data_IF_725298151250
#
_entry.id   IF_725298151250
#
_cell.length_a   1.000
_cell.length_b   1.000
_cell.length_c   1.000
_cell.angle_alpha   90.00
_cell.angle_beta   90.00
_cell.angle_gamma   90.00
#
_symmetry.space_group_name_H-M   'P 1'
#
loop_
_entity.id
_entity.type
_entity.pdbx_description
1 polymer ?
#
# COMPACT_ATOMS: atom_id res chain seq x y z
N UNK A 1 16.39 -20.05 -16.48
CA UNK A 1 17.01 -18.94 -15.44
C UNK A 1 17.11 -17.68 -16.38
N UNK A 2 16.64 -17.04 -16.40
CA UNK A 2 17.83 -15.64 -17.37
C UNK A 2 16.29 -14.48 -17.30
N UNK A 3 15.73 -14.36 -16.29
CA UNK A 3 14.45 -13.20 -16.31
C UNK A 3 15.14 -12.01 -15.86
N UNK A 4 15.78 -10.98 -16.58
CA UNK A 4 15.92 -9.44 -16.11
C UNK A 4 15.02 -8.49 -15.65
N UNK A 5 15.17 -9.03 -14.08
CA UNK A 5 14.78 -8.22 -13.10
C UNK A 5 15.48 -7.12 -12.53
N UNK A 6 15.30 -6.66 -11.98
CA UNK A 6 15.82 -5.05 -11.24
C UNK A 6 16.92 -5.61 -10.18
N UNK A 7 17.09 -6.56 -9.42
CA UNK A 7 18.12 -7.09 -8.88
C UNK A 7 19.01 -7.63 -9.23
N UNK A 8 18.98 -8.46 -10.39
CA UNK A 8 20.15 -9.17 -11.64
C UNK A 8 20.63 -8.50 -12.51
N UNK A 9 20.17 -7.41 -12.92
CA UNK A 9 20.52 -6.20 -13.14
C UNK A 9 21.68 -5.17 -12.76
N UNK A 10 20.87 -4.41 -11.50
CA UNK A 10 21.03 -3.16 -11.23
C UNK A 10 21.64 -3.83 -9.48
N UNK A 11 21.21 -4.68 -9.20
CA UNK A 11 21.35 -5.24 -7.60
C UNK A 11 20.68 -4.89 -7.00
N UNK A 12 20.99 -5.44 -5.50
CA UNK A 12 19.45 -5.69 -4.71
C UNK A 12 19.43 -3.81 -4.23
N UNK A 13 20.34 -3.86 -3.59
CA UNK A 13 20.49 -1.82 -2.93
C UNK A 13 19.33 -1.11 -3.96
N UNK A 14 19.79 -0.95 -5.47
CA UNK A 14 18.88 -0.32 -6.18
C UNK A 14 17.92 -0.73 -6.22
N UNK A 15 17.40 -2.37 -5.92
CA UNK A 15 15.66 -2.25 -6.05
C UNK A 15 15.18 -2.01 -4.44
N UNK A 16 15.96 -2.27 -3.86
CA UNK A 16 15.19 -1.74 -2.67
C UNK A 16 14.59 -0.55 -2.48
N UNK A 17 15.73 0.43 -3.20
CA UNK A 17 15.68 1.64 -2.71
C UNK A 17 14.64 2.31 -3.65
N UNK A 18 13.50 1.48 -4.88
CA UNK A 18 12.91 1.32 -5.98
C UNK A 18 12.00 1.49 -4.83
N UNK A 19 11.93 -0.09 -3.99
CA UNK A 19 10.65 -0.79 -3.65
C UNK A 19 10.31 0.57 -2.15
N UNK A 20 11.12 1.36 -1.48
CA UNK A 20 10.78 2.69 -0.71
C UNK A 20 10.22 3.46 -1.35
N UNK A 21 10.68 4.24 -2.69
CA UNK A 21 10.06 5.11 -3.18
C UNK A 21 8.91 4.98 -4.13
N UNK A 22 8.32 3.86 -4.20
CA UNK A 22 6.94 3.27 -4.76
C UNK A 22 6.51 2.88 -4.01
N UNK A 23 6.44 2.35 -2.38
CA UNK A 23 5.60 2.48 -1.60
C UNK A 23 5.53 4.33 -1.24
N UNK A 24 6.37 4.99 -1.41
CA UNK A 24 5.99 6.67 -0.68
C UNK A 24 4.91 7.01 -1.70
N UNK A 25 5.01 6.79 -3.23
CA UNK A 25 4.24 7.23 -4.19
C UNK A 25 2.88 6.68 -3.80
N UNK A 26 2.97 4.89 -3.65
CA UNK A 26 1.59 4.50 -3.83
C UNK A 26 0.56 5.22 -2.43
N UNK A 27 1.61 5.44 -1.02
CA UNK A 27 0.66 5.94 0.31
C UNK A 27 0.30 7.70 -0.74
N UNK A 28 1.04 8.45 -1.33
CA UNK A 28 0.38 9.30 -1.82
C UNK A 28 -0.72 9.30 -2.90
N UNK A 29 -1.08 8.48 -3.89
CA UNK A 29 -1.54 7.60 -4.50
C UNK A 29 -2.84 7.45 -4.15
N UNK A 30 -2.81 6.35 -3.18
CA UNK A 30 -4.54 5.92 -2.24
C UNK A 30 -4.59 7.25 -1.20
N UNK A 31 -4.53 8.06 -1.07
CA UNK A 31 -4.98 9.34 -0.41
C UNK A 31 -6.16 10.34 -1.69
N UNK A 32 -5.36 9.82 -2.92
CA UNK A 32 -6.10 10.89 -3.93
C UNK A 32 -7.84 10.38 -4.03
N UNK A 33 -8.39 9.25 -3.68
CA UNK A 33 -9.97 9.17 -3.56
C UNK A 33 -10.57 10.15 -2.42
N UNK A 34 -9.54 10.38 -1.09
CA UNK A 34 -10.21 11.23 -0.61
C UNK A 34 -10.32 12.55 -0.84
N UNK A 35 -9.13 12.97 -1.55
CA UNK A 35 -8.79 14.34 -2.07
C UNK A 35 -9.44 14.88 -3.46
N UNK A 36 -9.89 14.13 -4.22
CA UNK A 36 -10.94 14.37 -4.94
C UNK A 36 -12.49 14.26 -4.23
N UNK A 37 -13.08 14.23 -3.47
CA UNK A 37 -14.16 14.01 -2.40
C UNK A 37 -14.67 12.62 -3.33
N UNK A 38 -13.88 11.26 -3.48
CA UNK A 38 -14.88 10.29 -3.73
C UNK A 38 -15.23 8.82 -2.94
N UNK A 39 -14.44 9.71 -1.64
CA UNK A 39 -14.01 8.97 -0.51
C UNK A 39 -14.46 9.34 0.46
N UNK A 40 -15.17 9.03 1.58
CA UNK A 40 -15.10 9.82 3.00
C UNK A 40 -13.72 9.51 4.45
N UNK A 41 -14.34 10.20 5.35
CA UNK A 41 -12.77 10.47 6.12
C UNK A 41 -12.45 8.75 6.96
N UNK A 42 -13.73 7.72 7.07
CA UNK A 42 -13.34 6.57 7.83
C UNK A 42 -11.91 5.55 6.45
N UNK A 43 -12.25 6.24 4.83
CA UNK A 43 -11.39 5.30 3.70
C UNK A 43 -9.88 6.18 4.27
N UNK A 44 -9.81 7.50 4.22
CA UNK A 44 -8.61 8.26 5.00
C UNK A 44 -7.88 7.31 6.01
N UNK A 45 -8.68 7.61 6.94
CA UNK A 45 -7.94 6.55 8.22
C UNK A 45 -7.83 5.54 8.32
N UNK A 46 -8.33 4.76 7.47
CA UNK A 46 -7.52 3.11 7.10
C UNK A 46 -6.39 3.10 6.32
N UNK A 47 -6.78 3.86 4.93
CA UNK A 47 -5.40 4.11 4.09
C UNK A 47 -4.60 5.06 4.52
N UNK A 48 -4.48 5.72 5.43
CA UNK A 48 -3.11 6.59 6.14
C UNK A 48 -2.48 5.26 7.01
N UNK A 49 -3.01 4.71 8.07
CA UNK A 49 -2.54 3.81 9.01
C UNK A 49 -2.14 2.51 8.49
N UNK A 50 -2.99 1.74 7.20
CA UNK A 50 -2.21 0.92 6.31
C UNK A 50 -1.24 1.36 5.85
N UNK A 51 -1.28 2.62 4.85
CA UNK A 51 0.23 3.38 3.91
C UNK A 51 1.78 3.23 5.16
N UNK A 52 1.17 4.08 6.52
CA UNK A 52 2.03 4.10 7.11
C UNK A 52 3.00 2.81 7.68
N UNK A 53 2.09 1.94 7.73
CA UNK A 53 2.52 0.23 8.03
C UNK A 53 3.05 0.05 6.90
N UNK A 54 2.43 -0.01 5.94
CA UNK A 54 3.18 -0.38 4.60
C UNK A 54 4.91 0.11 4.33
N UNK A 55 5.09 1.70 4.84
CA UNK A 55 6.32 2.29 4.55
C UNK A 55 7.56 1.53 5.94
N UNK A 56 6.46 1.46 6.82
CA UNK A 56 7.55 1.00 7.77
C UNK A 56 8.38 -0.05 7.40
N UNK A 57 7.67 -1.53 6.65
CA UNK A 57 7.75 -2.43 6.14
C UNK A 57 8.83 -2.26 5.23
N UNK A 58 8.64 -1.50 3.83
CA UNK A 58 9.43 -0.94 2.98
C UNK A 58 10.96 -0.09 3.45
N UNK A 59 11.15 0.78 4.38
CA UNK A 59 12.19 1.73 5.34
C UNK A 59 12.75 -0.02 5.68
N UNK A 60 11.82 -1.06 6.70
CA UNK A 60 12.93 -1.88 7.05
C UNK A 60 13.66 -3.15 6.26
N UNK A 61 13.18 -3.12 5.35
CA UNK A 61 13.89 -3.65 4.20
C UNK A 61 14.51 -3.00 3.32
N UNK A 62 14.87 -1.80 3.62
CA UNK A 62 15.97 -0.91 3.04
C UNK A 62 17.20 -1.45 4.04
N UNK A 63 16.88 -1.27 5.14
CA UNK A 63 18.19 -0.93 6.12
C UNK A 63 18.55 -2.60 6.46
N UNK A 64 17.98 -3.25 6.47
CA UNK A 64 17.78 -4.80 7.52
C UNK A 64 18.29 -5.80 6.24
N UNK A 65 18.87 -6.77 6.15
CA UNK A 65 19.87 -7.38 4.72
C UNK A 65 18.73 -9.32 5.43
N UNK A 66 17.73 -9.10 6.27
CA UNK A 66 17.56 -10.21 6.21
C UNK A 66 16.29 -10.88 5.26
N UNK A 67 16.39 -12.00 4.79
CA UNK A 67 16.19 -12.74 3.88
C UNK A 67 14.80 -12.96 3.84
N UNK A 68 14.29 -12.79 4.92
CA UNK A 68 12.54 -13.34 5.51
C UNK A 68 11.79 -11.84 5.54
N UNK A 69 12.44 -10.47 5.22
CA UNK A 69 12.26 -9.42 5.05
C UNK A 69 11.34 -9.26 3.68
N UNK A 70 11.69 -9.65 2.23
CA UNK A 70 10.83 -9.66 1.23
C UNK A 70 9.77 -10.02 0.83
N UNK A 71 9.76 -11.39 1.90
CA UNK A 71 8.76 -12.36 2.06
C UNK A 71 7.48 -11.72 2.45
N UNK A 72 7.64 -10.88 3.88
CA UNK A 72 6.93 -10.52 4.48
C UNK A 72 6.30 -9.39 4.04
N UNK A 73 7.00 -8.12 3.29
CA UNK A 73 6.94 -7.08 2.97
C UNK A 73 5.44 -7.63 1.80
N UNK A 74 5.95 -8.60 1.04
CA UNK A 74 4.58 -9.06 -0.02
C UNK A 74 3.53 -9.82 0.88
N UNK A 75 3.45 -10.41 1.94
CA UNK A 75 2.44 -10.46 2.06
C UNK A 75 1.46 -9.55 3.13
N UNK A 76 2.50 -8.52 3.48
CA UNK A 76 1.76 -7.39 4.07
C UNK A 76 0.61 -6.56 2.87
N UNK A 77 1.52 -6.49 1.84
CA UNK A 77 1.21 -5.95 0.50
C UNK A 77 -0.63 -6.58 -0.29
N UNK A 78 -0.43 -7.99 0.25
CA UNK A 78 -1.71 -8.34 0.07
C UNK A 78 -2.87 -8.17 0.62
N UNK A 79 -2.46 -8.21 2.08
CA UNK A 79 -3.60 -7.53 3.07
C UNK A 79 -3.69 -6.28 3.47
N UNK A 80 -2.91 -5.25 2.87
CA UNK A 80 -3.10 -3.68 2.50
C UNK A 80 -3.98 -3.98 1.14
N UNK A 81 -3.64 -4.23 0.22
CA UNK A 81 -4.61 -4.11 -1.12
C UNK A 81 -5.95 -4.63 -0.40
N UNK A 82 -6.16 -5.66 0.12
CA UNK A 82 -7.73 -6.25 0.65
C UNK A 82 -7.93 -5.43 1.52
N UNK A 83 -7.65 -5.14 2.48
CA UNK A 83 -7.76 -4.08 3.31
C UNK A 83 -8.37 -2.55 3.05
N UNK A 84 -7.10 -2.30 2.01
CA UNK A 84 -7.72 -1.03 1.15
C UNK A 84 -9.34 -0.70 0.23
N UNK A 85 -9.20 -1.80 -0.67
CA UNK A 85 -10.53 -1.85 -1.56
C UNK A 85 -11.56 -2.22 -0.18
N UNK A 86 -11.58 -2.81 0.51
CA UNK A 86 -12.89 -3.00 1.92
C UNK A 86 -13.31 -2.04 2.14
N UNK A 87 -12.30 -0.98 2.49
CA UNK A 87 -12.16 0.31 3.65
C UNK A 87 -12.53 1.21 2.24
N UNK A 88 -12.69 1.04 0.96
CA UNK A 88 -13.15 1.70 -0.30
C UNK A 88 -14.55 1.58 0.04
N UNK A 89 -14.87 -0.07 -0.53
CA UNK A 89 -16.25 -0.24 -0.51
C UNK A 89 -17.45 -0.10 0.50
N UNK A 90 -16.43 -0.13 1.78
CA UNK A 90 -17.35 0.16 2.93
C UNK A 90 -17.48 1.98 2.87
N UNK A 91 -16.83 2.53 3.15
CA UNK A 91 -16.65 4.03 2.61
C UNK A 91 -18.05 4.49 1.91
N UNK A 92 -17.96 3.73 0.47
CA UNK A 92 -18.59 4.55 -0.58
C UNK A 92 -19.74 3.83 -0.52
N UNK A 93 -20.27 2.42 0.21
CA UNK A 93 -21.73 1.82 -0.01
C UNK A 93 -22.50 2.17 1.11
N UNK A 94 -22.22 2.52 2.02
CA UNK A 94 -22.40 2.63 3.43
C UNK A 94 -23.53 3.73 3.59
N UNK A 95 -22.63 4.97 2.90
CA UNK A 95 -24.27 6.17 2.88
C UNK A 95 -24.54 6.51 1.72
N UNK A 96 -24.46 5.05 0.73
CA UNK A 96 -25.54 5.33 -0.66
C UNK A 96 -26.49 4.45 0.08
N UNK A 97 -26.69 3.03 0.27
CA UNK A 97 -27.68 2.38 0.97
C UNK A 97 -28.15 3.02 2.33
N UNK A 98 -27.97 3.76 2.88
CA UNK A 98 -28.29 4.55 4.19
C UNK A 98 -29.65 5.25 3.28
N UNK A 99 -29.01 6.31 2.54
CA UNK A 99 -30.17 7.13 1.72
C UNK A 99 -30.94 6.48 0.81
N UNK A 100 -31.05 4.86 0.60
CA UNK A 100 -31.63 4.14 0.02
C UNK A 100 -33.04 3.85 0.85
N UNK A 101 -32.26 3.53 2.40
CA UNK A 101 -33.31 2.85 2.95
C UNK A 101 -34.37 3.79 3.60
N UNK A 102 -33.76 5.31 3.97
CA UNK A 102 -34.81 6.42 4.10
C UNK A 102 -35.35 7.00 3.20
#
# INVERSE_FOLDING_TARGET
VDMPMLPVTHGNDFTRLQILLYTVLLLVVTLLPYGYGMSGGLYLGGAMVLGLGFLYYAVRLYRDDDDRMPMRTFGYSIVYLMALFALLLVDHYVPHIMSLIG
#
